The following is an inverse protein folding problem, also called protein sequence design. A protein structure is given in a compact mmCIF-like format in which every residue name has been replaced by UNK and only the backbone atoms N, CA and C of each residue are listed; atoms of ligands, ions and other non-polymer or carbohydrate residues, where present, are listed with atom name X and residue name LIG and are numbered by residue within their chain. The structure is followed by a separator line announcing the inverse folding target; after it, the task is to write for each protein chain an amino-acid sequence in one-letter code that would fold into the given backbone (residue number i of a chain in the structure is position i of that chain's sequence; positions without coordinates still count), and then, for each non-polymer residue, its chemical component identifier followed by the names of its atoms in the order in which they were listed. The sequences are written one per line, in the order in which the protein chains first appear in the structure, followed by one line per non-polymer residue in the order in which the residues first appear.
data_IF_957161439680
#
_entry.id   IF_957161439680
#
_cell.length_a   1.000
_cell.length_b   1.000
_cell.length_c   1.000
_cell.angle_alpha   90.00
_cell.angle_beta   90.00
_cell.angle_gamma   90.00
#
_symmetry.space_group_name_H-M   'P 1'
#
loop_
_entity.id
_entity.type
_entity.pdbx_description
1 polymer ?
#
# COMPACT_ATOMS: atom_id res chain seq x y z
N UNK A 1 -28.56 -5.61 29.02
CA UNK A 1 -27.28 -4.54 28.25
C UNK A 1 -26.66 -5.66 27.32
N UNK A 2 -26.76 -4.94 25.79
CA UNK A 2 -25.98 -5.29 24.90
C UNK A 2 -24.84 -5.19 24.92
N UNK A 3 -23.57 -6.19 24.88
CA UNK A 3 -22.36 -5.74 24.38
C UNK A 3 -21.86 -5.32 22.97
N UNK A 4 -21.97 -4.47 22.64
CA UNK A 4 -21.56 -3.50 21.62
C UNK A 4 -20.58 -4.17 21.32
N UNK A 5 -20.53 -5.48 20.31
CA UNK A 5 -18.89 -6.35 20.05
C UNK A 5 -18.25 -4.55 19.08
N UNK A 6 -17.82 -3.80 19.56
CA UNK A 6 -16.91 -3.40 18.54
C UNK A 6 -16.37 -4.12 17.66
N UNK A 7 -16.64 -4.59 16.42
CA UNK A 7 -15.68 -5.21 15.47
C UNK A 7 -14.54 -4.16 15.13
N UNK A 8 -13.59 -4.96 16.26
CA UNK A 8 -12.04 -4.32 15.97
C UNK A 8 -11.67 -4.85 14.47
N UNK A 9 -12.52 -4.19 13.21
CA UNK A 9 -11.83 -4.51 12.02
C UNK A 9 -10.55 -4.52 12.10
N UNK A 10 -9.94 -6.08 12.16
CA UNK A 10 -8.46 -6.20 11.92
C UNK A 10 -8.19 -5.08 10.73
N UNK A 11 -7.25 -4.07 10.73
CA UNK A 11 -6.86 -3.31 9.61
C UNK A 11 -5.86 -4.14 8.93
N UNK A 12 -6.23 -4.44 7.55
CA UNK A 12 -5.66 -5.36 6.67
C UNK A 12 -5.23 -4.44 5.59
N UNK A 13 -3.83 -4.23 5.83
CA UNK A 13 -2.91 -3.49 5.28
C UNK A 13 -1.36 -4.19 4.50
N UNK A 14 -0.97 -3.73 2.96
CA UNK A 14 -0.68 -4.02 2.06
C UNK A 14 0.42 -2.74 1.82
N UNK A 15 1.50 -2.72 2.03
CA UNK A 15 3.05 -1.89 1.70
C UNK A 15 3.21 -2.62 0.49
N UNK A 16 4.11 -1.69 0.07
CA UNK A 16 4.89 -1.84 -1.72
C UNK A 16 6.13 -0.87 -1.20
N UNK A 17 7.09 -1.55 -1.42
CA UNK A 17 8.36 -0.80 -1.79
C UNK A 17 8.43 -0.26 -3.68
N UNK A 18 8.57 0.38 -3.97
CA UNK A 18 8.44 0.54 -5.40
C UNK A 18 9.46 1.39 -6.41
N UNK A 19 9.88 1.78 -7.11
CA UNK A 19 10.26 3.14 -8.09
C UNK A 19 9.84 3.06 -9.06
N UNK A 20 10.21 4.57 -9.49
CA UNK A 20 9.44 5.68 -10.52
C UNK A 20 10.15 4.51 -12.14
N UNK A 21 8.72 4.14 -12.49
CA UNK A 21 9.35 3.39 -14.05
C UNK A 21 10.09 4.01 -15.22
N UNK A 22 9.88 5.51 -15.14
CA UNK A 22 10.63 6.34 -16.40
C UNK A 22 12.07 6.60 -15.86
N UNK A 23 12.66 6.09 -15.21
CA UNK A 23 13.66 6.83 -14.64
C UNK A 23 14.96 5.79 -15.02
N UNK A 24 16.12 6.24 -16.05
CA UNK A 24 17.19 5.61 -16.41
C UNK A 24 18.57 5.64 -15.18
N UNK A 25 18.24 6.86 -14.74
CA UNK A 25 19.73 6.80 -14.03
C UNK A 25 19.76 6.47 -12.90
N UNK A 26 18.84 7.02 -12.03
CA UNK A 26 18.84 6.26 -10.34
C UNK A 26 17.73 6.07 -9.93
N UNK A 27 17.99 4.79 -8.88
CA UNK A 27 16.55 3.95 -8.32
C UNK A 27 16.13 5.23 -7.60
N UNK A 28 14.81 5.73 -8.13
CA UNK A 28 14.03 6.65 -6.54
C UNK A 28 13.21 5.66 -6.09
N UNK A 29 13.87 5.02 -4.63
CA UNK A 29 12.51 4.16 -4.18
C UNK A 29 11.40 4.87 -3.03
N UNK A 30 10.06 5.02 -3.32
CA UNK A 30 9.22 5.17 -2.53
C UNK A 30 8.18 3.66 -2.09
N UNK A 31 7.41 4.06 -1.03
CA UNK A 31 6.33 3.44 -0.35
C UNK A 31 5.18 3.62 -0.59
N UNK A 32 4.46 2.93 -1.37
CA UNK A 32 2.88 2.87 -1.32
C UNK A 32 2.40 1.88 0.18
N UNK A 33 0.96 2.04 0.41
CA UNK A 33 0.24 1.34 1.20
C UNK A 33 -1.15 1.51 0.76
N UNK A 34 -1.31 0.27 0.80
CA UNK A 34 -3.12 -0.28 0.20
C UNK A 34 -3.46 -0.69 2.15
N UNK A 35 -4.34 0.86 2.33
CA UNK A 35 -5.18 0.45 3.75
C UNK A 35 -6.04 -0.12 3.73
N UNK A 36 -6.90 -1.44 4.79
CA UNK A 36 -7.99 -1.85 4.76
C UNK A 36 -8.84 -2.68 3.22
N UNK A 37 -7.60 -3.11 2.97
CA UNK A 37 -8.46 -4.05 1.46
C UNK A 37 -9.88 -4.64 1.74
N UNK A 38 -9.43 -5.08 3.11
CA UNK A 38 -10.77 -6.13 2.84
C UNK A 38 -12.35 -5.54 3.05
N UNK A 39 -12.36 -4.10 3.33
CA UNK A 39 -13.35 -3.47 3.06
C UNK A 39 -13.39 -3.12 1.87
N UNK A 40 -12.89 -3.06 0.84
CA UNK A 40 -12.66 -2.14 -0.38
C UNK A 40 -12.98 -3.39 -0.81
N UNK A 41 -14.21 -3.12 -2.01
CA UNK A 41 -14.55 -3.88 -3.47
C UNK A 41 -13.35 -4.13 -4.39
N UNK A 42 -13.61 -5.31 -4.92
CA UNK A 42 -12.46 -6.07 -6.17
C UNK A 42 -12.23 -4.71 -6.68
N UNK A 43 -13.08 -4.25 -7.16
CA UNK A 43 -12.66 -3.04 -8.53
C UNK A 43 -12.01 -1.88 -7.98
N UNK A 44 -12.23 -1.65 -6.23
CA UNK A 44 -11.25 -0.51 -6.04
C UNK A 44 -9.95 -1.01 -5.56
N UNK A 45 -9.52 -2.64 -5.12
CA UNK A 45 -8.37 -3.22 -5.12
C UNK A 45 -7.97 -3.22 -6.72
N UNK A 46 -8.22 -3.69 -7.28
CA UNK A 46 -8.43 -3.67 -8.57
C UNK A 46 -7.16 -2.36 -9.31
N UNK A 47 -8.56 -1.16 -9.09
CA UNK A 47 -8.00 -0.32 -9.64
C UNK A 47 -6.55 0.45 -8.83
N UNK A 48 -6.94 0.55 -7.85
CA UNK A 48 -5.26 0.74 -7.20
C UNK A 48 -3.98 0.07 -7.65
N UNK A 49 -3.66 -0.99 -7.59
CA UNK A 49 -3.05 -1.97 -7.94
C UNK A 49 -2.37 -1.71 -9.31
N UNK A 50 -3.68 -1.32 -10.49
CA UNK A 50 -3.51 -0.74 -11.93
C UNK A 50 -2.74 0.90 -11.89
N UNK A 51 -3.29 1.45 -11.15
CA UNK A 51 -2.68 2.97 -10.98
C UNK A 51 -1.42 2.73 -10.51
N UNK A 52 -0.55 2.09 -9.24
CA UNK A 52 0.29 1.56 -9.05
C UNK A 52 1.54 1.24 -9.63
N UNK A 53 1.30 -0.17 -10.70
CA UNK A 53 2.13 -0.73 -11.42
C UNK A 53 2.02 0.04 -12.97
N UNK A 54 1.22 0.95 -13.20
CA UNK A 54 0.99 1.89 -14.51
C UNK A 54 2.43 2.89 -14.34
N UNK A 55 3.09 3.66 -12.92
CA UNK A 55 3.59 4.72 -12.44
C UNK A 55 4.85 4.41 -11.78
N UNK A 56 4.81 2.81 -11.28
CA UNK A 56 5.71 2.27 -10.46
C UNK A 56 5.91 0.72 -10.47
N UNK A 57 7.41 0.39 -10.67
CA UNK A 57 7.36 -1.14 -10.62
C UNK A 57 7.70 -1.54 -9.08
N UNK A 58 7.27 -2.46 -9.02
CA UNK A 58 7.23 -3.10 -7.18
C UNK A 58 8.32 -3.37 -6.91
N UNK A 59 9.41 -3.51 -5.84
CA UNK A 59 10.55 -4.22 -5.47
C UNK A 59 10.33 -5.30 -4.53
N UNK A 60 9.16 -4.81 -3.61
CA UNK A 60 9.22 -5.56 -2.47
C UNK A 60 7.70 -4.95 -2.23
N UNK A 61 7.10 -5.97 -1.77
CA UNK A 61 5.41 -6.26 -0.68
C UNK A 61 5.90 -6.94 0.63
N UNK A 62 4.90 -6.28 1.27
CA UNK A 62 5.01 -6.85 2.98
C UNK A 62 3.08 -6.55 3.40
N UNK A 63 2.60 -7.69 4.30
CA UNK A 63 1.54 -7.42 4.55
C UNK A 63 1.49 -6.46 6.16
N UNK A 64 0.45 -6.00 6.81
CA UNK A 64 0.40 -5.20 7.67
C UNK A 64 1.04 -3.65 7.92
N UNK A 65 1.72 -3.14 8.74
CA UNK A 65 2.09 -1.81 9.43
C UNK A 65 3.46 -1.71 8.45
N UNK A 66 3.83 -0.86 8.36
CA UNK A 66 4.72 -0.37 7.29
C UNK A 66 6.36 -0.41 8.59
N UNK A 67 7.06 -1.19 8.00
CA UNK A 67 8.59 -0.90 9.03
C UNK A 67 8.82 0.71 9.41
N UNK A 68 9.45 0.94 10.11
CA UNK A 68 9.90 2.29 10.36
C UNK A 68 10.90 2.46 9.61
N UNK A 69 11.70 1.33 9.02
CA UNK A 69 12.75 1.77 8.60
C UNK A 69 12.57 2.63 6.68
N UNK A 70 11.00 2.05 6.43
CA UNK A 70 10.63 2.23 5.13
C UNK A 70 9.78 3.83 5.00
N UNK A 71 9.67 4.47 6.30
CA UNK A 71 9.27 5.58 6.74
C UNK A 71 9.60 6.73 6.18
N UNK A 72 10.89 6.32 5.75
CA UNK A 72 12.48 7.53 5.67
C UNK A 72 12.46 7.42 4.16
N UNK A 73 11.62 6.40 3.18
CA UNK A 73 10.78 6.87 2.12
C UNK A 73 9.96 7.53 1.56
N UNK A 74 10.07 8.69 0.59
CA UNK A 74 8.63 9.55 0.05
C UNK A 74 7.39 8.32 0.00
N UNK A 75 6.06 8.88 0.81
CA UNK A 75 4.95 8.30 0.73
C UNK A 75 4.29 8.11 -0.82
N UNK A 76 3.65 7.68 -1.41
CA UNK A 76 2.93 8.05 -2.57
C UNK A 76 1.11 7.78 -1.83
N UNK A 77 0.85 8.92 -2.63
CA UNK A 77 -0.82 8.93 -1.89
C UNK A 77 -1.86 8.41 -3.02
N UNK A 78 -2.51 7.53 -2.76
CA UNK A 78 -4.01 7.04 -3.47
C UNK A 78 -5.23 7.23 -2.59
#
# INVERSE_FOLDING_TARGET
MSATSTNTFELTCFWFIVVDREQKARRHYRVAQLVDYKNKTYAEVSKWFETLFQEYSVVKVGKGTIPSKLKKYPYIKY
#
